data_IF_590374419404
#
_entry.id   IF_590374419404
#
_cell.length_a   1.000
_cell.length_b   1.000
_cell.length_c   1.000
_cell.angle_alpha   90.00
_cell.angle_beta   90.00
_cell.angle_gamma   90.00
#
_symmetry.space_group_name_H-M   'P 1'
#
loop_
_entity.id
_entity.type
_entity.pdbx_description
1 polymer ?
#
# COMPACT_ATOMS: atom_id res chain seq x y z
N UNK A 1 31.03 17.06 -1.82
CA UNK A 1 32.43 16.94 -1.74
C UNK A 1 32.71 15.66 -1.06
N UNK A 2 33.91 14.75 -1.13
CA UNK A 2 34.25 13.91 -0.52
C UNK A 2 34.76 13.85 0.79
N UNK A 3 35.26 15.23 1.11
CA UNK A 3 35.74 15.39 2.78
C UNK A 3 34.59 15.90 3.81
N UNK A 4 33.21 16.31 3.14
CA UNK A 4 31.91 16.22 3.85
C UNK A 4 30.71 14.70 4.24
N UNK A 5 31.65 14.40 3.77
CA UNK A 5 30.75 12.74 3.97
C UNK A 5 31.50 11.88 4.66
N UNK A 6 33.31 12.19 4.82
CA UNK A 6 34.18 11.34 5.85
C UNK A 6 33.56 11.12 7.22
N UNK A 7 32.98 12.68 7.88
CA UNK A 7 32.08 12.62 9.18
C UNK A 7 30.86 11.25 9.35
N UNK A 8 30.49 10.80 8.28
CA UNK A 8 29.60 10.04 8.07
C UNK A 8 29.82 8.15 7.91
N UNK A 9 31.52 7.99 7.92
CA UNK A 9 31.97 7.54 7.45
C UNK A 9 31.57 5.79 5.99
N UNK A 10 31.45 4.91 6.13
CA UNK A 10 31.71 4.20 5.13
C UNK A 10 29.94 4.34 4.73
N UNK A 11 28.91 4.56 5.42
CA UNK A 11 27.63 4.83 5.13
C UNK A 11 27.21 6.28 4.27
N UNK A 12 28.15 6.76 4.37
CA UNK A 12 28.12 8.06 3.52
C UNK A 12 28.55 8.10 1.97
N UNK A 13 29.27 6.34 1.55
CA UNK A 13 29.97 6.60 0.43
C UNK A 13 28.33 7.06 -0.67
N UNK A 14 27.67 6.00 -0.72
CA UNK A 14 25.99 6.70 -1.60
C UNK A 14 25.99 7.76 -1.59
N UNK A 15 26.20 9.14 -0.74
CA UNK A 15 26.12 9.89 -0.32
C UNK A 15 24.95 10.71 0.69
N UNK A 16 24.93 11.15 1.33
CA UNK A 16 23.66 11.73 2.63
C UNK A 16 23.35 12.80 2.56
N UNK A 17 21.77 12.59 2.82
CA UNK A 17 20.40 13.57 2.86
C UNK A 17 20.14 13.83 3.92
N UNK A 18 20.74 15.31 4.38
CA UNK A 18 20.39 15.78 5.57
C UNK A 18 19.31 16.86 5.61
N UNK A 19 18.35 16.20 6.63
CA UNK A 19 16.88 16.63 6.97
C UNK A 19 16.85 17.48 8.44
N UNK A 20 17.07 18.79 8.36
CA UNK A 20 16.84 20.04 9.13
C UNK A 20 15.41 19.89 9.24
N UNK A 21 14.77 20.21 10.47
CA UNK A 21 12.80 20.30 10.87
C UNK A 21 12.99 21.55 11.21
N UNK A 22 12.17 22.57 10.90
CA UNK A 22 11.77 23.53 11.45
C UNK A 22 11.33 24.00 13.24
N UNK A 23 12.36 24.41 13.97
CA UNK A 23 12.12 24.72 15.02
C UNK A 23 10.90 25.25 15.15
N UNK A 24 10.57 25.73 16.52
CA UNK A 24 9.00 26.56 16.89
C UNK A 24 9.91 27.51 17.41
N UNK A 25 9.39 29.09 17.07
CA UNK A 25 10.04 29.95 17.95
C UNK A 25 9.60 29.93 19.16
N UNK A 26 9.91 30.82 20.15
CA UNK A 26 10.14 31.41 21.59
C UNK A 26 8.55 32.14 21.32
N UNK A 27 8.00 31.70 22.39
CA UNK A 27 6.52 32.80 23.03
C UNK A 27 5.39 32.14 22.01
N UNK A 28 5.40 31.29 20.72
CA UNK A 28 4.10 31.08 20.04
C UNK A 28 4.50 29.58 20.10
N UNK A 29 2.52 29.40 20.40
CA UNK A 29 1.58 27.79 20.20
C UNK A 29 1.50 28.26 19.00
N UNK A 30 1.36 26.72 17.96
CA UNK A 30 1.13 26.68 16.62
C UNK A 30 0.31 25.59 16.63
N UNK A 31 -0.66 25.75 15.92
CA UNK A 31 -1.55 24.31 15.66
C UNK A 31 -1.67 24.59 14.44
N UNK A 32 -1.52 23.32 13.23
CA UNK A 32 -1.25 23.13 11.58
C UNK A 32 -2.08 21.83 11.53
N UNK A 33 -3.37 22.36 10.58
CA UNK A 33 -3.93 20.87 10.05
C UNK A 33 -3.99 21.07 8.84
N UNK A 34 -3.38 19.94 8.11
CA UNK A 34 -3.78 19.67 6.28
C UNK A 34 -4.26 18.45 6.38
N UNK A 35 -5.29 18.42 5.58
CA UNK A 35 -5.94 17.90 5.05
C UNK A 35 -6.16 17.80 3.31
N UNK A 36 -5.99 16.27 2.59
CA UNK A 36 -6.09 16.13 1.34
C UNK A 36 -7.01 14.86 0.73
N UNK A 37 -7.85 14.87 -0.21
CA UNK A 37 -8.18 13.97 -0.30
C UNK A 37 -8.54 14.06 -1.74
N UNK A 38 -8.87 12.75 -2.94
CA UNK A 38 -8.63 13.10 -4.07
C UNK A 38 -9.32 11.72 -4.47
N UNK A 39 -9.12 11.54 -5.95
CA UNK A 39 -9.87 9.79 -6.57
C UNK A 39 -8.87 9.79 -7.50
N UNK A 40 -8.61 8.32 -7.55
CA UNK A 40 -7.42 7.64 -8.94
C UNK A 40 -8.31 7.11 -9.49
N UNK A 41 -8.16 7.10 -10.61
CA UNK A 41 -8.86 5.91 -11.70
C UNK A 41 -7.48 5.38 -12.61
N UNK A 42 -8.00 4.14 -13.16
CA UNK A 42 -7.20 3.69 -14.25
C UNK A 42 -6.95 4.11 -15.31
N UNK A 43 -6.60 5.12 -15.91
CA UNK A 43 -7.04 6.25 -17.29
C UNK A 43 -7.21 5.21 -18.23
N UNK A 44 -6.38 4.38 -18.77
CA UNK A 44 -6.26 3.09 -20.00
C UNK A 44 -6.56 1.75 -19.35
N UNK A 45 -7.07 0.59 -20.05
CA UNK A 45 -7.50 -0.05 -20.07
C UNK A 45 -6.55 -0.96 -21.07
N UNK A 46 -6.18 -2.35 -21.25
CA UNK A 46 -5.73 -3.10 -22.27
C UNK A 46 -6.66 -3.45 -22.85
N UNK A 47 -6.72 -2.82 -24.46
CA UNK A 47 -7.66 -3.59 -25.16
C UNK A 47 -7.40 -4.91 -25.20
N UNK A 48 -8.47 -5.93 -25.24
CA UNK A 48 -8.65 -7.29 -25.25
C UNK A 48 -10.22 -7.29 -26.38
N UNK A 49 -9.88 -8.78 -27.25
CA UNK A 49 -10.87 -9.22 -28.22
C UNK A 49 -12.48 -9.55 -27.19
N UNK A 50 -13.64 -9.49 -27.67
CA UNK A 50 -14.84 -9.92 -27.09
C UNK A 50 -14.95 -11.24 -27.50
N UNK A 51 -16.04 -11.86 -27.16
CA UNK A 51 -16.00 -13.34 -26.48
C UNK A 51 -16.43 -13.72 -28.47
N UNK A 52 -16.68 -13.00 -29.38
CA UNK A 52 -17.13 -13.18 -30.67
C UNK A 52 -15.47 -13.40 -31.20
N UNK A 53 -14.82 -12.42 -31.22
CA UNK A 53 -13.17 -12.60 -31.84
C UNK A 53 -12.31 -13.53 -30.94
N UNK A 54 -12.83 -13.72 -29.80
CA UNK A 54 -12.17 -15.29 -28.84
C UNK A 54 -12.39 -16.05 -29.52
N UNK A 55 -13.38 -16.50 -29.24
CA UNK A 55 -14.00 -17.41 -29.93
C UNK A 55 -13.53 -18.28 -31.14
N UNK A 56 -13.73 -17.40 -32.56
CA UNK A 56 -13.03 -17.29 -33.43
C UNK A 56 -11.52 -17.60 -33.58
N UNK A 57 -11.08 -17.40 -32.86
CA UNK A 57 -9.07 -17.24 -32.72
C UNK A 57 -9.16 -18.39 -32.13
N UNK A 58 -9.42 -18.81 -31.11
CA UNK A 58 -9.42 -19.72 -30.29
C UNK A 58 -9.77 -21.06 -31.04
N UNK A 59 -10.54 -21.35 -32.24
CA UNK A 59 -10.79 -22.29 -32.25
C UNK A 59 -10.04 -22.16 -33.99
N UNK A 60 -9.66 -21.11 -34.46
CA UNK A 60 -8.59 -21.20 -35.80
C UNK A 60 -7.51 -21.99 -35.33
N UNK A 61 -6.89 -21.54 -34.29
CA UNK A 61 -5.47 -22.01 -33.24
C UNK A 61 -6.09 -23.29 -33.07
N UNK A 62 -6.94 -24.28 -32.64
CA UNK A 62 -7.09 -25.39 -32.87
C UNK A 62 -7.33 -26.21 -34.25
N UNK A 63 -7.70 -25.71 -35.07
CA UNK A 63 -7.89 -25.88 -36.45
C UNK A 63 -5.87 -26.16 -37.29
N UNK A 64 -5.64 -25.17 -37.16
CA UNK A 64 -4.10 -24.84 -37.19
C UNK A 64 -3.49 -26.12 -36.66
N UNK A 65 -3.73 -26.40 -35.16
CA UNK A 65 -2.96 -27.67 -34.69
C UNK A 65 -3.32 -28.78 -34.84
N UNK A 66 -4.01 -29.17 -35.93
CA UNK A 66 -4.99 -30.12 -36.40
C UNK A 66 -5.84 -30.64 -35.05
N UNK A 67 -6.65 -29.88 -34.07
CA UNK A 67 -7.37 -30.45 -33.24
C UNK A 67 -8.50 -30.20 -33.51
N UNK A 68 -9.67 -30.86 -33.04
CA UNK A 68 -11.47 -30.48 -33.41
C UNK A 68 -11.37 -29.06 -32.18
N UNK A 69 -12.50 -28.22 -33.18
CA UNK A 69 -13.03 -27.41 -32.53
C UNK A 69 -13.43 -27.60 -31.08
N UNK A 70 -13.31 -26.52 -30.22
CA UNK A 70 -14.11 -26.26 -28.59
C UNK A 70 -15.74 -26.06 -29.13
N UNK A 71 -16.25 -26.57 -28.58
CA UNK A 71 -17.79 -26.21 -28.42
C UNK A 71 -17.75 -25.34 -27.46
N UNK A 72 -18.39 -23.96 -27.70
CA UNK A 72 -18.77 -22.88 -27.13
C UNK A 72 -20.08 -23.09 -26.58
N UNK A 73 -21.15 -24.10 -26.87
CA UNK A 73 -22.45 -23.62 -26.36
C UNK A 73 -22.35 -23.75 -25.05
N UNK A 74 -23.57 -23.12 -24.24
CA UNK A 74 -23.10 -22.61 -22.65
C UNK A 74 -22.26 -21.86 -22.15
N UNK A 75 -21.44 -21.18 -23.41
CA UNK A 75 -20.61 -20.02 -23.02
C UNK A 75 -20.98 -19.03 -23.65
N UNK A 76 -22.19 -18.12 -22.76
CA UNK A 76 -22.56 -16.99 -23.26
C UNK A 76 -21.88 -15.67 -23.18
N UNK A 77 -21.37 -15.66 -22.27
CA UNK A 77 -20.58 -14.39 -21.42
C UNK A 77 -20.01 -13.84 -22.66
N UNK A 78 -19.93 -12.55 -22.04
CA UNK A 78 -18.82 -11.86 -23.07
C UNK A 78 -18.17 -10.44 -22.01
N UNK A 79 -17.33 -11.08 -21.25
CA UNK A 79 -17.22 -9.87 -20.04
C UNK A 79 -15.67 -9.58 -20.01
N UNK A 80 -15.97 -8.65 -20.04
CA UNK A 80 -14.31 -7.62 -19.78
C UNK A 80 -13.72 -7.64 -18.27
N UNK A 81 -13.19 -8.56 -18.12
CA UNK A 81 -12.29 -8.47 -16.88
C UNK A 81 -12.02 -7.32 -16.08
N UNK A 82 -11.59 -6.41 -17.27
CA UNK A 82 -10.82 -5.20 -16.19
C UNK A 82 -11.94 -4.30 -15.97
N UNK A 83 -13.01 -4.16 -16.57
CA UNK A 83 -14.58 -3.31 -15.84
C UNK A 83 -14.57 -4.16 -14.79
N UNK A 84 -14.75 -5.88 -14.42
CA UNK A 84 -15.06 -5.99 -13.35
C UNK A 84 -14.03 -5.67 -12.06
N UNK A 85 -13.11 -6.04 -11.89
CA UNK A 85 -12.06 -5.88 -10.90
C UNK A 85 -11.34 -4.38 -10.82
N UNK A 86 -11.60 -3.44 -11.75
CA UNK A 86 -11.20 -2.22 -11.16
C UNK A 86 -12.74 -1.35 -10.75
N UNK A 87 -12.28 -0.06 -10.04
CA UNK A 87 -12.82 1.18 -9.09
C UNK A 87 -12.37 2.02 -9.82
N UNK A 88 -12.83 3.05 -9.38
CA UNK A 88 -12.60 5.01 -9.06
C UNK A 88 -12.37 4.47 -7.58
N UNK A 89 -10.69 4.54 -6.69
CA UNK A 89 -10.32 4.62 -5.53
C UNK A 89 -10.42 6.06 -4.81
N UNK A 90 -10.62 6.00 -3.37
CA UNK A 90 -10.37 7.41 -2.67
C UNK A 90 -9.33 7.26 -2.13
N UNK A 91 -8.50 8.67 -2.11
CA UNK A 91 -7.29 8.76 -1.09
C UNK A 91 -7.53 9.98 -0.31
N UNK A 92 -6.84 9.70 1.01
CA UNK A 92 -7.13 10.26 1.75
C UNK A 92 -5.78 10.78 2.73
N UNK A 93 -5.10 12.05 3.43
CA UNK A 93 -3.81 12.07 3.94
C UNK A 93 -4.28 13.49 5.07
N UNK A 94 -4.41 13.22 6.22
CA UNK A 94 -5.49 14.09 6.99
C UNK A 94 -4.04 14.42 8.33
N UNK A 95 -3.03 14.99 8.72
CA UNK A 95 -2.57 15.29 9.48
C UNK A 95 -2.01 16.76 10.60
N UNK A 96 -2.43 16.46 11.70
CA UNK A 96 -2.82 17.68 12.77
C UNK A 96 -1.06 18.09 13.09
N UNK A 97 -0.55 19.13 13.76
CA UNK A 97 0.55 19.16 14.76
C UNK A 97 0.58 20.29 15.51
N UNK A 98 0.79 20.26 16.80
CA UNK A 98 1.23 21.22 17.40
C UNK A 98 2.80 21.25 17.87
N UNK A 99 3.20 22.76 18.04
CA UNK A 99 4.55 23.00 18.13
C UNK A 99 4.60 24.26 18.98
N UNK A 100 5.41 24.50 20.30
CA UNK A 100 5.73 25.56 20.81
C UNK A 100 6.88 25.36 21.20
N UNK A 101 7.08 26.85 21.80
CA UNK A 101 8.70 26.75 22.75
C UNK A 101 8.56 28.08 23.21
N UNK A 102 9.30 28.16 24.52
CA UNK A 102 9.71 29.02 25.56
C UNK A 102 10.94 28.79 25.31
N UNK A 103 11.71 30.06 26.51
CA UNK A 103 13.62 30.26 26.61
C UNK A 103 13.94 28.89 26.87
N UNK A 104 13.46 28.18 27.41
CA UNK A 104 13.71 26.72 27.73
C UNK A 104 13.06 25.13 27.75
N UNK A 105 12.20 25.21 27.05
CA UNK A 105 11.44 24.26 26.25
C UNK A 105 11.00 24.65 25.01
N UNK A 106 11.19 23.56 23.99
CA UNK A 106 10.33 23.44 22.73
C UNK A 106 9.89 22.01 22.71
N UNK A 107 8.96 22.02 22.06
CA UNK A 107 7.87 20.81 21.80
C UNK A 107 7.22 20.55 20.68
N UNK A 108 7.09 19.24 19.81
CA UNK A 108 6.57 18.94 18.62
C UNK A 108 5.48 18.28 18.59
N UNK A 109 4.15 18.05 18.61
CA UNK A 109 3.21 16.63 18.63
C UNK A 109 3.05 16.48 17.15
N UNK A 110 3.02 16.29 16.22
CA UNK A 110 2.17 15.17 15.40
C UNK A 110 1.21 14.50 15.28
N UNK A 111 0.33 14.16 14.19
CA UNK A 111 -0.56 12.96 14.28
C UNK A 111 -0.86 12.85 13.32
N UNK A 112 -0.83 11.61 11.99
CA UNK A 112 -1.24 11.55 10.99
C UNK A 112 -2.17 10.55 10.58
N UNK A 113 -3.27 10.62 9.47
CA UNK A 113 -3.82 8.94 9.23
C UNK A 113 -3.84 9.18 7.30
N UNK A 114 -3.20 8.46 6.86
CA UNK A 114 -3.26 8.56 5.39
C UNK A 114 -4.51 6.83 5.03
N UNK A 115 -5.02 7.61 3.97
CA UNK A 115 -6.16 6.36 3.71
C UNK A 115 -5.96 6.07 2.47
N UNK A 116 -6.25 4.48 1.58
CA UNK A 116 -6.36 4.60 -0.14
C UNK A 116 -7.20 3.06 0.04
N UNK A 117 -8.04 3.34 -0.86
CA UNK A 117 -8.80 2.28 -1.78
C UNK A 117 -7.87 2.28 -3.49
N UNK A 118 -7.65 0.88 -3.45
CA UNK A 118 -7.07 0.47 -4.36
C UNK A 118 -7.81 0.74 -5.70
N UNK A 119 -7.30 1.25 -6.89
CA UNK A 119 -8.04 0.69 -7.98
C UNK A 119 -8.48 -0.41 -8.92
N UNK A 120 -8.44 -1.63 -7.81
CA UNK A 120 -8.62 -2.94 -8.31
C UNK A 120 -9.50 -3.11 -6.42
N UNK A 121 -10.95 -3.44 -6.47
CA UNK A 121 -11.84 -3.97 -5.86
C UNK A 121 -11.05 -4.44 -4.77
N UNK A 122 -11.80 -3.85 -3.20
CA UNK A 122 -11.31 -4.63 -2.14
C UNK A 122 -9.74 -4.46 -1.82
N UNK A 123 -8.96 -3.62 -2.49
CA UNK A 123 -7.50 -2.92 -2.15
C UNK A 123 -7.98 -2.02 -1.26
N UNK A 124 -7.07 -2.32 0.26
CA UNK A 124 -7.37 -0.78 1.09
C UNK A 124 -5.90 -1.09 2.05
N UNK A 125 -5.38 0.44 2.01
CA UNK A 125 -4.21 0.90 2.62
C UNK A 125 -4.73 1.77 3.89
N UNK A 126 -4.07 1.70 4.88
CA UNK A 126 -4.03 2.83 6.33
C UNK A 126 -3.14 3.02 6.48
N UNK A 127 -2.75 4.30 6.80
CA UNK A 127 -1.40 4.41 7.87
C UNK A 127 -1.65 5.38 8.85
N UNK A 128 -1.65 5.01 10.16
CA UNK A 128 -1.55 6.14 10.89
C UNK A 128 -0.14 6.49 11.94
N UNK A 129 0.17 7.64 11.89
CA UNK A 129 1.70 7.77 12.40
C UNK A 129 1.59 8.89 13.62
N UNK A 130 2.46 9.13 14.32
CA UNK A 130 2.28 9.48 15.86
C UNK A 130 3.81 10.18 15.88
N UNK A 131 4.23 11.37 16.02
CA UNK A 131 5.37 11.86 16.02
C UNK A 131 5.81 13.27 17.22
N UNK A 132 6.76 12.87 17.94
CA UNK A 132 6.74 13.42 19.21
C UNK A 132 8.34 13.58 19.40
N UNK A 133 8.76 15.19 19.12
CA UNK A 133 9.94 15.71 19.73
C UNK A 133 10.15 16.64 20.81
N UNK A 134 10.64 16.71 21.56
CA UNK A 134 11.10 17.27 22.63
C UNK A 134 12.24 18.18 23.01
N UNK A 135 12.54 19.15 23.57
CA UNK A 135 14.12 19.70 23.89
C UNK A 135 13.92 20.62 25.12
N UNK A 136 14.79 20.22 25.83
CA UNK A 136 14.83 21.48 27.51
C UNK A 136 16.26 21.96 27.51
N UNK A 137 16.34 23.22 27.81
CA UNK A 137 17.46 23.81 28.22
C UNK A 137 17.61 23.92 29.67
N UNK A 138 18.34 22.62 29.98
CA UNK A 138 18.40 22.78 31.69
C UNK A 138 19.42 23.89 32.39
N UNK A 139 20.30 24.48 31.44
CA UNK A 139 21.09 25.44 31.68
C UNK A 139 21.48 25.92 30.44
N UNK A 140 21.88 27.57 30.89
CA UNK A 140 22.45 28.00 29.14
C UNK A 140 23.30 27.48 28.66
N UNK A 141 24.47 26.23 28.96
CA UNK A 141 24.85 25.66 28.48
C UNK A 141 24.58 23.99 28.43
N UNK A 142 23.52 23.87 28.96
CA UNK A 142 23.07 21.95 29.17
C UNK A 142 21.62 22.23 28.44
N UNK A 143 21.40 21.19 27.13
CA UNK A 143 19.83 20.88 27.40
C UNK A 143 20.40 19.42 26.56
N UNK A 144 18.63 18.71 26.75
CA UNK A 144 18.59 17.81 26.44
C UNK A 144 17.17 17.70 25.67
N UNK A 145 17.33 16.20 25.21
CA UNK A 145 16.20 15.95 24.25
C UNK A 145 15.65 14.51 24.43
N UNK A 146 14.98 14.65 23.28
CA UNK A 146 14.33 13.33 22.74
C UNK A 146 12.84 13.56 21.54
N UNK A 147 13.08 12.50 20.39
CA UNK A 147 12.64 12.59 19.50
C UNK A 147 12.03 11.44 20.02
N UNK A 148 10.36 10.86 19.07
CA UNK A 148 9.78 9.81 18.59
C UNK A 148 9.18 9.26 17.40
N UNK A 149 9.26 8.37 16.27
CA UNK A 149 8.16 8.52 15.42
C UNK A 149 7.84 6.94 15.43
N UNK A 150 6.39 6.70 14.91
CA UNK A 150 5.39 5.93 15.03
C UNK A 150 4.87 5.41 14.57
N UNK A 151 4.93 4.57 13.32
CA UNK A 151 3.83 4.03 12.58
C UNK A 151 3.52 3.01 12.59
N UNK A 152 1.60 2.99 12.67
CA UNK A 152 1.07 1.81 12.11
C UNK A 152 0.79 1.48 11.41
N UNK A 153 1.10 0.84 9.89
CA UNK A 153 0.37 0.34 8.47
C UNK A 153 0.16 -0.82 8.05
N UNK A 154 -1.63 -0.74 7.73
CA UNK A 154 -2.19 -1.70 7.22
C UNK A 154 -2.22 -1.67 5.47
N UNK A 155 -1.04 -2.69 5.19
CA UNK A 155 -1.03 -2.45 3.85
C UNK A 155 -1.99 -3.23 3.09
N UNK A 156 -2.17 -2.67 1.89
CA UNK A 156 -3.20 -3.42 1.22
C UNK A 156 -2.71 -4.92 0.58
N UNK A 157 -3.91 -5.63 0.64
CA UNK A 157 -3.80 -7.26 0.07
C UNK A 157 -3.85 -6.97 -1.92
N UNK A 158 -2.42 -6.71 -2.14
CA UNK A 158 -2.64 -6.46 -3.83
C UNK A 158 -3.05 -7.57 -4.09
N UNK A 159 -4.11 -7.32 -5.46
CA UNK A 159 -4.40 -8.36 -5.98
C UNK A 159 -3.71 -7.94 -7.59
N UNK A 160 -3.76 -9.30 -8.00
CA UNK A 160 -3.30 -8.68 -9.84
C UNK A 160 -3.99 -8.49 -10.74
N UNK A 161 -3.74 -7.75 -11.59
CA UNK A 161 -4.73 -6.98 -12.50
C UNK A 161 -4.48 -8.57 -13.92
N UNK A 162 -3.30 -9.44 -13.88
CA UNK A 162 -2.52 -10.22 -14.50
C UNK A 162 -3.49 -11.59 -15.03
N UNK A 163 -4.90 -11.84 -14.45
CA UNK A 163 -6.04 -12.91 -14.38
C UNK A 163 -6.92 -12.43 -14.96
N UNK A 164 -7.26 -11.09 -14.97
CA UNK A 164 -8.06 -10.02 -15.47
C UNK A 164 -7.83 -9.92 -17.04
N UNK A 165 -7.09 -9.97 -17.29
CA UNK A 165 -6.18 -9.68 -18.83
C UNK A 165 -6.00 -11.24 -19.15
N UNK A 166 -5.76 -12.25 -18.63
CA UNK A 166 -5.85 -13.89 -19.58
C UNK A 166 -6.75 -14.36 -19.25
N UNK A 167 -7.81 -14.01 -18.15
CA UNK A 167 -9.46 -14.44 -18.27
C UNK A 167 -9.84 -14.26 -19.89
N UNK A 168 -10.14 -15.70 -20.22
CA UNK A 168 -11.13 -15.88 -21.37
C UNK A 168 -12.77 -14.83 -21.24
N UNK A 169 -13.02 -14.37 -22.20
CA UNK A 169 -14.39 -13.37 -22.03
C UNK A 169 -15.46 -13.83 -22.19
N UNK A 170 -15.47 -15.38 -22.64
CA UNK A 170 -16.98 -15.93 -22.93
C UNK A 170 -17.33 -16.59 -21.40
N UNK A 171 -16.78 -16.87 -20.39
CA UNK A 171 -17.31 -17.05 -18.99
C UNK A 171 -18.22 -16.01 -18.53
N UNK A 172 -19.14 -15.79 -18.27
CA UNK A 172 -19.60 -14.99 -17.09
C UNK A 172 -19.30 -15.34 -15.92
N UNK A 173 -19.18 -13.73 -15.22
CA UNK A 173 -18.79 -13.10 -13.85
C UNK A 173 -19.86 -14.26 -13.13
N UNK A 174 -21.30 -14.24 -12.68
CA UNK A 174 -21.83 -14.97 -11.63
C UNK A 174 -22.95 -15.54 -12.56
N UNK A 175 -23.09 -16.67 -11.68
CA UNK A 175 -24.59 -17.19 -11.97
C UNK A 175 -25.34 -16.80 -10.85
N UNK A 176 -26.57 -16.12 -11.49
CA UNK A 176 -27.65 -15.89 -10.77
C UNK A 176 -28.53 -16.99 -9.79
N UNK A 177 -28.64 -17.95 -10.59
CA UNK A 177 -29.31 -19.12 -10.34
C UNK A 177 -29.02 -19.47 -8.64
N UNK A 178 -27.62 -20.07 -8.68
CA UNK A 178 -26.87 -20.10 -7.66
C UNK A 178 -26.05 -19.86 -6.80
N UNK A 179 -26.24 -18.23 -7.05
CA UNK A 179 -25.65 -17.14 -6.23
C UNK A 179 -24.47 -17.25 -6.39
N UNK A 180 -23.58 -18.06 -7.22
CA UNK A 180 -21.92 -18.33 -7.18
C UNK A 180 -21.36 -17.76 -8.32
N UNK A 181 -20.09 -17.41 -7.80
CA UNK A 181 -19.25 -17.07 -9.37
C UNK A 181 -18.97 -18.66 -10.13
N UNK A 182 -18.99 -17.81 -11.70
CA UNK A 182 -18.97 -19.31 -12.32
C UNK A 182 -17.43 -19.72 -12.69
N UNK A 183 -16.91 -21.00 -13.07
CA UNK A 183 -15.42 -21.03 -13.23
C UNK A 183 -15.21 -20.87 -14.93
N UNK A 184 -13.92 -20.79 -15.08
CA UNK A 184 -13.59 -20.53 -16.66
C UNK A 184 -13.78 -21.83 -17.11
N UNK A 185 -13.79 -21.45 -18.73
CA UNK A 185 -13.79 -23.13 -19.69
C UNK A 185 -12.84 -24.29 -19.08
N UNK A 186 -13.25 -25.34 -19.51
CA UNK A 186 -11.61 -26.45 -19.08
C UNK A 186 -10.62 -26.00 -19.66
N UNK A 187 -10.27 -25.62 -20.70
CA UNK A 187 -9.01 -25.05 -20.68
C UNK A 187 -8.19 -24.47 -20.22
N UNK A 188 -9.12 -23.43 -19.07
CA UNK A 188 -8.38 -22.32 -18.13
C UNK A 188 -8.69 -23.03 -16.50
N UNK A 189 -9.93 -23.31 -16.50
CA UNK A 189 -10.22 -23.79 -15.62
C UNK A 189 -8.80 -24.50 -14.41
N UNK A 190 -8.10 -25.14 -14.78
CA UNK A 190 -7.05 -25.86 -14.05
C UNK A 190 -6.01 -24.97 -14.13
N UNK A 191 -5.91 -23.82 -14.43
CA UNK A 191 -4.75 -22.46 -14.56
C UNK A 191 -4.95 -21.21 -13.83
N UNK A 192 -6.02 -21.04 -13.47
CA UNK A 192 -6.58 -19.92 -13.04
C UNK A 192 -8.05 -19.75 -12.82
N UNK A 193 -8.92 -19.22 -11.50
CA UNK A 193 -9.75 -18.83 -11.28
C UNK A 193 -10.72 -17.64 -11.85
N UNK A 194 -12.28 -17.45 -11.92
CA UNK A 194 -12.87 -16.43 -12.13
C UNK A 194 -11.92 -15.05 -11.80
N UNK A 195 -11.48 -14.09 -12.41
CA UNK A 195 -11.02 -13.02 -11.67
C UNK A 195 -12.10 -12.26 -10.23
N UNK A 196 -12.88 -12.27 -10.26
CA UNK A 196 -13.81 -11.69 -9.36
C UNK A 196 -13.95 -12.95 -8.24
N UNK A 197 -13.12 -13.84 -8.46
CA UNK A 197 -12.99 -15.25 -7.08
C UNK A 197 -12.06 -14.60 -5.95
N UNK A 198 -10.82 -14.10 -6.75
CA UNK A 198 -9.49 -13.74 -6.31
C UNK A 198 -9.77 -12.11 -5.83
N UNK A 199 -10.16 -11.39 -6.45
CA UNK A 199 -10.76 -10.30 -5.92
C UNK A 199 -11.31 -9.96 -5.00
N UNK A 200 -13.07 -10.56 -4.69
CA UNK A 200 -14.24 -11.04 -4.00
C UNK A 200 -13.68 -11.55 -2.61
N UNK A 201 -13.93 -12.79 -3.36
CA UNK A 201 -13.95 -14.14 -2.33
C UNK A 201 -12.67 -14.45 -1.28
N UNK A 202 -11.73 -13.69 -2.02
CA UNK A 202 -10.32 -14.00 -1.40
C UNK A 202 -9.99 -12.87 -0.64
N UNK A 203 -10.74 -11.64 -0.33
CA UNK A 203 -10.75 -10.76 -0.21
C UNK A 203 -10.47 -10.33 1.40
N UNK A 204 -9.17 -10.00 1.79
CA UNK A 204 -9.13 -9.58 3.07
C UNK A 204 -9.14 -11.27 3.83
N UNK A 205 -8.50 -12.34 2.78
CA UNK A 205 -7.52 -13.62 3.63
C UNK A 205 -6.48 -13.29 4.04
N UNK A 206 -5.97 -11.98 3.71
CA UNK A 206 -4.32 -11.61 4.14
C UNK A 206 -4.55 -10.92 5.01
N UNK A 207 -4.04 -10.75 6.19
CA UNK A 207 -4.43 -9.71 7.15
C UNK A 207 -3.00 -9.72 7.71
N UNK A 208 -2.60 -8.08 6.97
CA UNK A 208 -1.05 -8.09 7.44
C UNK A 208 -0.80 -6.83 8.15
N UNK A 209 0.10 -6.28 9.33
CA UNK A 209 0.07 -5.35 10.13
C UNK A 209 1.65 -4.93 10.52
N UNK A 210 1.74 -3.96 10.32
CA UNK A 210 3.18 -3.80 10.44
C UNK A 210 3.13 -2.40 11.14
N UNK A 211 4.59 -2.65 11.98
CA UNK A 211 4.78 -1.83 13.14
C UNK A 211 6.37 -0.79 12.80
N UNK A 212 6.14 0.30 12.91
CA UNK A 212 7.64 1.13 12.43
C UNK A 212 7.57 2.18 13.52
N UNK A 213 8.74 1.94 14.61
CA UNK A 213 9.12 3.08 15.61
C UNK A 213 10.55 3.65 15.55
N UNK A 214 10.85 4.76 15.47
CA UNK A 214 12.16 5.36 15.73
C UNK A 214 12.46 6.33 16.44
N UNK A 215 13.35 6.27 17.54
CA UNK A 215 13.71 7.21 18.57
C UNK A 215 15.15 7.62 18.91
N UNK A 216 15.43 8.54 19.24
CA UNK A 216 16.52 9.37 20.22
C UNK A 216 16.54 10.17 21.36
N UNK A 217 17.02 9.76 22.23
CA UNK A 217 17.77 10.63 23.29
C UNK A 217 19.10 11.05 23.15
N UNK A 218 19.06 12.79 23.69
CA UNK A 218 20.32 12.70 23.94
C UNK A 218 20.44 13.99 24.58
N UNK A 219 21.86 14.25 24.58
CA UNK A 219 22.32 15.37 25.47
C UNK A 219 23.58 16.16 25.31
N UNK A 220 23.32 17.44 25.28
CA UNK A 220 24.29 18.30 24.87
C UNK A 220 24.80 19.28 25.66
N UNK A 221 26.30 19.36 25.61
CA UNK A 221 26.81 20.12 26.78
C UNK A 221 27.99 21.06 26.16
N UNK A 222 27.48 22.60 26.05
CA UNK A 222 28.77 23.54 25.73
C UNK A 222 29.34 23.98 27.01
N UNK A 223 30.97 23.89 26.61
CA UNK A 223 31.69 23.94 27.68
C UNK A 223 33.23 24.80 27.36
N UNK A 224 33.85 25.27 28.19
CA UNK A 224 34.51 25.58 27.54
C UNK A 224 35.02 26.70 26.68
N UNK A 225 33.83 27.77 26.31
CA UNK A 225 33.60 28.98 25.13
C UNK A 225 33.45 27.91 23.64
N UNK A 226 34.31 26.83 23.79
CA UNK A 226 34.61 26.36 22.48
C UNK A 226 34.53 24.78 21.66
N UNK A 227 33.83 24.08 23.42
CA UNK A 227 33.88 23.29 23.01
C UNK A 227 32.39 22.44 23.18
N UNK A 228 31.73 21.90 22.34
CA UNK A 228 30.75 21.12 22.46
C UNK A 228 30.76 19.76 22.74
N UNK A 229 30.13 19.00 23.68
CA UNK A 229 29.80 17.69 23.62
C UNK A 229 28.38 17.09 23.52
N UNK A 230 27.84 16.03 22.81
CA UNK A 230 27.04 15.82 22.26
C UNK A 230 26.63 14.04 22.43
N UNK A 231 25.82 13.79 23.83
CA UNK A 231 25.60 12.34 23.41
C UNK A 231 24.52 11.80 23.24
N UNK A 232 24.23 10.88 22.34
CA UNK A 232 22.72 10.31 21.48
C UNK A 232 22.59 8.92 21.66
N UNK A 233 21.73 8.71 22.49
CA UNK A 233 21.56 6.96 21.99
C UNK A 233 20.39 6.87 21.28
N UNK A 234 19.99 5.99 19.83
CA UNK A 234 19.10 6.27 19.22
C UNK A 234 18.52 4.31 19.09
N UNK A 235 16.94 4.17 18.82
CA UNK A 235 16.66 2.99 18.74
C UNK A 235 15.73 2.92 17.45
N UNK A 236 15.68 1.69 16.22
CA UNK A 236 14.43 1.71 15.56
C UNK A 236 13.88 0.02 15.98
N UNK A 237 12.48 -0.06 15.98
CA UNK A 237 12.04 -0.98 16.22
C UNK A 237 11.07 -1.33 14.45
N UNK A 238 11.40 -2.34 14.12
CA UNK A 238 10.17 -2.65 13.10
C UNK A 238 9.81 -4.30 13.59
N UNK A 239 8.33 -4.37 13.34
CA UNK A 239 7.35 -5.72 13.31
C UNK A 239 6.49 -5.66 12.38
N UNK A 240 6.62 -7.00 11.59
CA UNK A 240 5.66 -7.51 10.24
C UNK A 240 4.80 -8.74 11.07
N UNK A 241 3.73 -8.21 10.83
CA UNK A 241 2.93 -9.32 11.18
C UNK A 241 1.87 -9.45 9.93
N UNK A 242 2.05 -10.84 9.48
CA UNK A 242 0.98 -11.63 7.95
C UNK A 242 0.48 -12.79 8.67
N UNK A 243 -0.84 -12.55 8.78
CA UNK A 243 -1.92 -13.81 8.68
C UNK A 243 -2.39 -14.16 7.34
N UNK A 244 -2.29 -15.54 6.54
CA UNK A 244 -3.48 -15.62 5.47
C UNK A 244 -4.42 -16.96 6.31
N UNK A 245 -5.54 -16.72 5.53
CA UNK A 245 -6.52 -18.03 5.57
C UNK A 245 -6.81 -18.16 4.56
N UNK A 246 -6.79 -19.48 3.95
CA UNK A 246 -7.05 -19.81 2.55
C UNK A 246 -8.94 -20.50 2.76
N UNK A 247 -9.92 -19.85 2.78
CA UNK A 247 -10.90 -20.01 2.43
C UNK A 247 -11.32 -21.79 1.75
N UNK A 248 -12.10 -22.22 1.74
CA UNK A 248 -13.14 -23.37 0.77
C UNK A 248 -13.85 -22.27 0.23
N UNK A 249 -14.11 -22.18 -1.22
CA UNK A 249 -14.71 -21.32 -2.40
C UNK A 249 -15.29 -22.50 -3.07
N UNK A 250 -16.85 -21.92 -3.12
CA UNK A 250 -17.96 -22.53 -4.04
C UNK A 250 -17.78 -22.01 -5.18
N UNK A 251 -17.72 -22.57 -6.37
CA UNK A 251 -18.12 -21.29 -7.48
C UNK A 251 -18.67 -22.67 -7.98
N UNK A 252 -19.80 -22.03 -9.35
CA UNK A 252 -20.43 -22.76 -10.14
C UNK A 252 -19.11 -23.26 -11.21
N UNK A 253 -19.65 -24.48 -11.71
CA UNK A 253 -18.53 -25.15 -12.83
C UNK A 253 -19.68 -24.98 -13.60
N UNK A 254 -19.72 -24.30 -14.43
CA UNK A 254 -20.93 -24.06 -15.95
C UNK A 254 -20.30 -25.13 -16.66
N UNK A 255 -19.30 -26.04 -17.11
CA UNK A 255 -18.57 -27.01 -18.16
C UNK A 255 -19.58 -28.26 -17.45
N UNK A 256 -20.03 -28.37 -16.27
CA UNK A 256 -20.74 -29.45 -15.68
C UNK A 256 -21.96 -29.97 -16.53
N UNK A 257 -22.50 -29.24 -16.86
CA UNK A 257 -24.25 -28.81 -17.47
C UNK A 257 -24.20 -29.10 -18.99
N UNK A 258 -22.80 -29.44 -19.63
CA UNK A 258 -22.45 -30.24 -21.30
C UNK A 258 -22.99 -31.71 -21.54
#
# INVERSE_FOLDING_TARGET
DPSSLAIFGVRGANGVIIITTKKAKVGQTRVNINGSFGFKSVPNQIEMVDAAGFKELYNEQLRNEGNPEFDFTGWNGNTNWQDEIFQTGFITNNNVSITGASEKHSFYLGAGYAYEQGNIKNEKYSKITLSVSNEYKLTDNFRVGFQFNGARILPADTKTVTTAVRATPVATVFNDQYGLYTTLPEFQKAQMNNPMVDVDLKANTTRAENYRGSGNVYAEWDFLKHFQFKAMFSMDYASNNSRKFTPIIQVYDASAEG
#
